data_IF_067019008379
#
_entry.id   IF_067019008379
#
_cell.length_a   1.000
_cell.length_b   1.000
_cell.length_c   1.000
_cell.angle_alpha   90.00
_cell.angle_beta   90.00
_cell.angle_gamma   90.00
#
_symmetry.space_group_name_H-M   'P 1'
#
loop_
_entity.id
_entity.type
_entity.pdbx_description
1 polymer ?
#
# COMPACT_ATOMS: atom_id res chain seq x y z
N UNK A 1 -21.78 54.94 -21.52
CA UNK A 1 -21.15 54.77 -20.24
C UNK A 1 -21.42 53.57 -19.95
N UNK A 2 -20.15 52.56 -20.46
CA UNK A 2 -20.68 50.97 -19.95
C UNK A 2 -19.62 50.67 -19.09
N UNK A 3 -20.18 50.33 -17.97
CA UNK A 3 -18.92 49.77 -16.86
C UNK A 3 -19.07 48.07 -17.21
N UNK A 4 -17.67 48.13 -17.68
CA UNK A 4 -17.06 46.70 -17.60
C UNK A 4 -16.97 46.22 -16.05
N UNK A 5 -17.91 44.85 -16.03
CA UNK A 5 -17.72 43.96 -14.72
C UNK A 5 -16.41 43.35 -14.64
N UNK A 6 -15.46 43.91 -14.09
CA UNK A 6 -14.18 43.24 -14.01
C UNK A 6 -14.52 41.64 -13.50
N UNK A 7 -14.27 40.43 -14.01
CA UNK A 7 -14.75 39.18 -13.44
C UNK A 7 -13.34 38.61 -12.44
N UNK A 8 -14.09 38.60 -11.25
CA UNK A 8 -12.76 37.91 -10.07
C UNK A 8 -11.69 37.04 -11.03
N UNK A 9 -10.23 37.56 -10.94
CA UNK A 9 -8.95 36.40 -10.76
C UNK A 9 -8.92 35.04 -9.77
N UNK A 10 -9.57 34.41 -10.61
CA UNK A 10 -9.35 33.15 -9.94
C UNK A 10 -8.24 33.03 -9.04
N UNK A 11 -8.23 33.12 -7.90
CA UNK A 11 -6.94 32.81 -7.10
C UNK A 11 -6.13 31.33 -7.49
N UNK A 12 -4.98 31.84 -7.17
CA UNK A 12 -3.84 30.32 -7.63
C UNK A 12 -4.28 29.74 -6.51
N UNK A 13 -5.03 28.43 -6.48
CA UNK A 13 -5.57 26.96 -5.53
C UNK A 13 -4.24 27.09 -5.22
N UNK A 14 -3.71 27.31 -3.23
CA UNK A 14 -2.88 26.75 -3.16
C UNK A 14 -2.95 25.69 -3.91
N UNK A 15 -1.92 24.04 -3.70
CA UNK A 15 -1.46 23.33 -4.10
C UNK A 15 -1.65 22.57 -2.72
N UNK A 16 -2.61 21.92 -2.05
CA UNK A 16 -2.56 21.71 -0.75
C UNK A 16 -1.51 19.95 -0.70
N UNK A 17 -0.46 20.38 -0.37
CA UNK A 17 0.65 19.10 -0.31
C UNK A 17 0.00 18.04 0.90
N UNK A 18 -0.95 18.12 1.81
CA UNK A 18 -1.61 17.16 2.88
C UNK A 18 -1.53 15.69 2.44
N UNK A 19 -2.25 15.71 1.08
CA UNK A 19 -2.53 14.47 0.57
C UNK A 19 -1.36 13.41 0.19
N UNK A 20 0.13 14.15 -0.23
CA UNK A 20 1.24 13.48 -0.42
C UNK A 20 1.91 13.20 0.91
N UNK A 21 1.59 14.40 1.72
CA UNK A 21 2.36 13.96 3.35
C UNK A 21 1.63 12.64 3.38
N UNK A 22 0.33 12.23 3.49
CA UNK A 22 -0.28 11.16 4.08
C UNK A 22 0.56 9.89 3.27
N UNK A 23 0.68 9.68 2.01
CA UNK A 23 1.42 8.73 1.62
C UNK A 23 3.03 8.73 1.94
N UNK A 24 3.56 9.45 2.67
CA UNK A 24 5.42 9.01 3.05
C UNK A 24 4.59 8.68 4.53
N UNK A 25 3.59 9.03 5.21
CA UNK A 25 3.15 8.22 6.52
C UNK A 25 2.69 6.94 6.32
N UNK A 26 2.39 6.40 5.42
CA UNK A 26 1.81 4.97 4.74
C UNK A 26 2.85 3.96 5.16
N UNK A 27 4.09 3.92 4.91
CA UNK A 27 4.97 3.01 5.20
C UNK A 27 5.22 2.64 6.37
N UNK A 28 5.73 3.89 7.22
CA UNK A 28 5.83 3.31 9.06
C UNK A 28 4.59 3.28 9.64
N UNK A 29 3.56 3.62 9.04
CA UNK A 29 2.44 3.29 9.93
C UNK A 29 2.22 1.88 9.50
N UNK A 30 2.30 0.82 8.00
CA UNK A 30 1.92 -0.38 8.53
C UNK A 30 3.13 -1.03 8.07
N UNK A 31 4.63 -0.69 8.01
CA UNK A 31 5.41 -1.39 8.83
C UNK A 31 5.77 -1.68 10.51
N UNK A 32 5.62 -0.78 11.08
CA UNK A 32 6.08 -0.58 12.36
C UNK A 32 5.03 -1.51 12.91
N UNK A 33 4.08 -0.94 12.88
CA UNK A 33 2.60 -2.03 13.31
C UNK A 33 2.81 -3.46 12.93
N UNK A 34 2.56 -3.99 11.89
CA UNK A 34 2.79 -5.28 11.28
C UNK A 34 4.16 -5.79 12.40
N UNK A 35 5.13 -5.25 12.47
CA UNK A 35 6.91 -5.63 12.88
C UNK A 35 6.31 -5.66 14.35
N UNK A 36 5.73 -4.93 14.91
CA UNK A 36 5.23 -4.83 16.73
C UNK A 36 4.24 -5.83 17.01
N UNK A 37 2.98 -5.94 15.64
CA UNK A 37 2.57 -7.22 16.30
C UNK A 37 3.49 -8.70 15.89
N UNK A 38 3.62 -8.55 15.20
CA UNK A 38 4.49 -9.95 14.35
C UNK A 38 6.13 -10.66 15.47
N UNK A 39 6.41 -9.03 15.97
CA UNK A 39 7.16 -9.57 17.35
C UNK A 39 7.08 -10.10 18.68
N UNK A 40 5.03 -9.65 18.82
CA UNK A 40 4.74 -9.62 20.12
C UNK A 40 3.89 -10.82 20.18
N UNK A 41 3.23 -11.27 19.22
CA UNK A 41 1.85 -12.15 18.93
C UNK A 41 2.73 -13.86 18.94
N UNK A 42 2.36 -14.45 20.50
CA UNK A 42 2.65 -15.66 20.39
C UNK A 42 2.44 -16.75 19.01
N UNK A 43 3.27 -17.40 18.48
CA UNK A 43 3.05 -18.70 17.75
C UNK A 43 3.12 -17.95 16.61
N UNK A 44 3.51 -16.94 16.33
CA UNK A 44 3.69 -16.32 14.74
C UNK A 44 4.99 -15.85 14.65
N UNK A 45 6.15 -16.78 13.31
CA UNK A 45 7.05 -16.29 12.89
C UNK A 45 6.79 -15.72 11.82
N UNK A 46 7.52 -14.40 11.86
CA UNK A 46 7.64 -13.35 11.17
C UNK A 46 8.57 -14.23 9.46
N UNK A 47 9.47 -14.73 10.17
CA UNK A 47 9.69 -15.32 8.58
C UNK A 47 9.28 -16.51 8.18
N UNK A 48 8.02 -16.91 8.56
CA UNK A 48 7.64 -18.51 7.72
C UNK A 48 5.80 -17.96 7.63
N UNK A 49 5.71 -17.02 8.29
CA UNK A 49 3.96 -16.89 8.15
C UNK A 49 3.81 -15.12 7.25
N UNK A 50 2.73 -15.36 7.08
CA UNK A 50 2.82 -13.99 5.84
C UNK A 50 2.06 -13.40 6.79
N UNK A 51 1.92 -11.60 6.46
CA UNK A 51 1.55 -10.54 7.66
C UNK A 51 0.54 -10.57 7.70
N UNK A 52 -0.21 -11.11 6.38
CA UNK A 52 -2.07 -11.08 6.52
C UNK A 52 -2.77 -11.96 7.83
N UNK A 53 -2.48 -13.11 8.03
CA UNK A 53 -2.26 -14.08 9.04
C UNK A 53 -2.01 -13.27 10.46
N UNK A 54 -2.02 -12.15 10.22
CA UNK A 54 -1.92 -11.70 11.93
C UNK A 54 -3.69 -11.15 11.99
N UNK A 55 -4.14 -10.55 10.90
CA UNK A 55 -5.38 -11.00 10.83
C UNK A 55 -6.40 -11.61 12.11
N UNK A 56 -5.61 -12.87 12.48
CA UNK A 56 -6.39 -14.05 12.65
C UNK A 56 -6.43 -14.04 13.98
N UNK A 57 -7.68 -14.48 15.12
CA UNK A 57 -7.58 -14.09 16.52
C UNK A 57 -7.29 -13.00 17.10
N UNK A 58 -6.96 -13.76 18.45
CA UNK A 58 -6.63 -12.40 19.47
C UNK A 58 -6.07 -11.53 18.56
N UNK A 59 -6.40 -10.03 19.02
CA UNK A 59 -5.68 -9.00 18.73
C UNK A 59 -5.12 -8.86 16.80
N UNK A 60 -6.45 -9.87 15.95
CA UNK A 60 -6.49 -9.61 14.07
C UNK A 60 -6.83 -8.05 13.87
N UNK A 61 -7.89 -7.26 14.90
CA UNK A 61 -8.89 -6.50 14.35
C UNK A 61 -7.37 -5.14 14.29
N UNK A 62 -5.99 -5.54 14.97
CA UNK A 62 -5.18 -4.46 14.81
C UNK A 62 -4.48 -4.37 13.40
N UNK A 63 -4.53 -5.75 12.99
CA UNK A 63 -3.93 -5.68 11.65
C UNK A 63 -5.09 -5.30 10.55
N UNK A 64 -6.30 -5.63 10.96
CA UNK A 64 -7.60 -5.18 9.62
C UNK A 64 -7.09 -3.50 9.62
N UNK A 65 -7.08 -2.92 11.39
CA UNK A 65 -6.73 -1.33 11.28
C UNK A 65 -5.86 -0.89 10.25
N UNK A 66 -4.43 -1.58 10.82
CA UNK A 66 -3.79 -1.48 9.98
C UNK A 66 -3.43 -1.40 8.55
N UNK A 67 -4.14 -2.09 7.75
CA UNK A 67 -4.73 -2.55 6.47
C UNK A 67 -5.91 -1.49 5.93
N UNK A 68 -6.30 -1.12 6.80
CA UNK A 68 -7.65 0.35 6.70
C UNK A 68 -6.73 1.49 6.52
N UNK A 69 -6.45 1.96 7.81
CA UNK A 69 -5.69 3.47 7.70
C UNK A 69 -4.82 3.26 6.89
N UNK A 70 -3.95 2.55 6.49
CA UNK A 70 -2.74 2.53 5.54
C UNK A 70 -3.53 2.67 4.01
N UNK A 71 -4.26 1.97 3.76
CA UNK A 71 -4.89 2.21 2.53
C UNK A 71 -6.02 3.37 2.02
N UNK A 72 -6.10 4.23 3.01
CA UNK A 72 -6.78 5.48 3.33
C UNK A 72 -5.95 6.15 3.08
N UNK A 73 -4.47 6.13 3.72
CA UNK A 73 -3.29 7.00 3.31
C UNK A 73 -2.75 7.00 2.02
N UNK A 74 -3.11 5.80 1.70
CA UNK A 74 -2.20 5.86 0.39
C UNK A 74 -3.18 6.03 -0.84
N UNK A 75 -4.86 6.18 -0.53
CA UNK A 75 -5.89 6.68 -1.17
C UNK A 75 -5.46 8.43 -1.17
N UNK A 76 -5.19 8.78 -0.37
CA UNK A 76 -5.03 10.50 0.04
C UNK A 76 -3.74 10.66 -0.84
N UNK A 77 -2.79 9.89 -0.44
CA UNK A 77 -1.40 10.01 -1.72
C UNK A 77 -1.72 9.99 -3.17
N UNK A 78 -2.65 9.06 -3.54
CA UNK A 78 -3.11 9.04 -4.97
C UNK A 78 -3.92 10.14 -5.44
N UNK A 79 -4.53 10.91 -5.09
CA UNK A 79 -5.15 12.15 -5.34
C UNK A 79 -3.70 13.40 -5.43
N UNK A 80 -2.74 13.29 -4.70
CA UNK A 80 -1.50 14.29 -5.08
C UNK A 80 -1.07 13.94 -6.40
N UNK A 81 -0.58 12.29 -6.25
CA UNK A 81 -0.06 11.67 -7.59
C UNK A 81 -0.51 12.04 -8.73
N UNK A 82 -1.99 11.90 -8.73
CA UNK A 82 -3.02 11.71 -9.77
C UNK A 82 -3.18 10.42 -10.25
N UNK A 83 -2.94 9.27 -9.57
CA UNK A 83 -2.69 8.06 -9.79
C UNK A 83 -3.71 7.17 -9.66
N UNK A 84 -4.60 6.43 -10.71
CA UNK A 84 -5.77 5.95 -10.49
C UNK A 84 -5.55 4.55 -9.80
N UNK A 85 -3.85 4.03 -10.02
CA UNK A 85 -3.30 2.87 -9.70
C UNK A 85 -2.90 2.90 -8.57
N UNK A 86 -2.31 3.87 -7.90
CA UNK A 86 -2.24 3.47 -6.99
C UNK A 86 -3.55 4.33 -5.47
N UNK A 87 -4.43 4.36 -6.62
CA UNK A 87 -5.91 4.37 -5.46
C UNK A 87 -6.05 2.91 -5.35
N UNK A 88 -6.19 2.14 -6.59
CA UNK A 88 -6.69 0.72 -6.52
C UNK A 88 -5.86 0.05 -5.66
N UNK A 89 -4.37 0.05 -5.62
CA UNK A 89 -3.62 -0.71 -4.63
C UNK A 89 -4.26 -0.06 -2.95
N UNK A 90 -3.77 1.19 -3.16
CA UNK A 90 -5.25 1.49 -1.60
C UNK A 90 -6.36 0.81 -0.65
N UNK A 91 -7.28 1.01 -2.15
CA UNK A 91 -8.28 -0.02 -1.78
C UNK A 91 -8.29 -1.63 -2.04
N UNK A 92 -7.46 -2.11 -2.47
CA UNK A 92 -7.72 -3.69 -2.38
C UNK A 92 -6.56 -3.87 -0.68
N UNK A 93 -5.67 -2.76 -0.40
CA UNK A 93 -5.89 -2.95 0.78
C UNK A 93 -6.51 -2.74 2.31
N UNK A 94 -8.01 -2.11 1.70
CA UNK A 94 -8.87 -1.88 2.81
C UNK A 94 -9.65 -3.03 2.44
N UNK A 95 -9.53 -3.32 1.11
CA UNK A 95 -10.81 -5.05 0.71
C UNK A 95 -10.39 -5.93 1.49
N UNK A 96 -8.69 -5.90 1.37
CA UNK A 96 -8.05 -6.88 1.94
C UNK A 96 -8.00 -6.95 3.81
N UNK A 97 -7.68 -6.05 4.13
CA UNK A 97 -8.42 -5.94 5.83
C UNK A 97 -9.40 -6.41 5.90
N UNK A 98 -10.76 -5.92 5.35
CA UNK A 98 -12.49 -6.23 5.38
C UNK A 98 -12.56 -7.56 5.65
N UNK A 99 -12.02 -8.23 4.59
CA UNK A 99 -11.87 -9.75 3.97
C UNK A 99 -11.09 -10.35 4.79
N UNK A 100 -10.81 -11.06 5.63
CA UNK A 100 -9.53 -11.34 6.64
C UNK A 100 -9.25 -12.57 5.94
N UNK A 101 -8.01 -13.13 5.78
CA UNK A 101 -7.82 -14.13 5.26
C UNK A 101 -7.58 -15.88 6.46
N UNK A 102 -7.84 -16.88 5.17
CA UNK A 102 -8.11 -18.20 5.88
C UNK A 102 -6.69 -18.63 6.92
N UNK A 103 -7.10 -19.15 7.90
CA UNK A 103 -5.69 -20.00 8.51
C UNK A 103 -5.29 -20.77 7.63
N UNK A 104 -3.63 -20.82 7.71
CA UNK A 104 -2.63 -21.94 6.72
C UNK A 104 -3.29 -23.07 6.56
N UNK A 105 -3.32 -23.57 5.60
CA UNK A 105 -3.71 -25.14 5.19
C UNK A 105 -4.91 -25.57 5.59
N UNK A 106 -5.83 -24.15 5.29
CA UNK A 106 -7.47 -24.55 5.54
C UNK A 106 -8.12 -24.63 4.04
N UNK A 107 -9.17 -25.34 4.05
CA UNK A 107 -9.89 -24.87 2.34
C UNK A 107 -10.52 -23.27 2.45
N UNK A 108 -10.43 -23.02 1.60
CA UNK A 108 -10.73 -21.42 0.93
C UNK A 108 -11.97 -21.33 1.19
N UNK A 109 -12.31 -20.05 2.44
CA UNK A 109 -13.58 -19.61 2.47
C UNK A 109 -13.94 -18.51 1.31
N UNK A 110 -15.02 -18.23 1.26
CA UNK A 110 -15.12 -16.70 0.44
C UNK A 110 -14.64 -15.61 0.68
N UNK A 111 -14.85 -15.30 2.26
CA UNK A 111 -13.65 -14.73 2.74
C UNK A 111 -12.20 -14.37 2.31
N UNK A 112 -11.74 -15.64 2.68
CA UNK A 112 -10.03 -15.80 1.91
C UNK A 112 -9.84 -15.58 0.69
N UNK A 113 -10.86 -16.05 -0.34
CA UNK A 113 -10.80 -15.86 -1.52
C UNK A 113 -11.28 -14.05 -1.97
N UNK A 114 -12.01 -13.56 -1.28
CA UNK A 114 -11.98 -11.79 -1.52
C UNK A 114 -10.97 -11.50 -1.12
N UNK A 115 -10.05 -11.81 0.09
CA UNK A 115 -8.96 -11.55 0.44
C UNK A 115 -8.19 -11.98 -0.61
N UNK A 116 -7.84 -12.84 -1.29
CA UNK A 116 -6.49 -12.92 -2.38
C UNK A 116 -6.99 -12.85 -3.56
N UNK A 117 -8.23 -12.50 -3.94
CA UNK A 117 -8.92 -11.48 -5.28
C UNK A 117 -8.36 -10.03 -5.11
N UNK A 118 -8.34 -9.34 -4.20
CA UNK A 118 -8.22 -8.05 -3.79
C UNK A 118 -7.20 -7.23 -3.30
N UNK A 119 -6.09 -8.04 -2.58
CA UNK A 119 -5.05 -8.25 -2.29
C UNK A 119 -3.71 -8.25 -3.99
N UNK A 120 -4.33 -9.21 -4.77
CA UNK A 120 -3.87 -9.81 -5.90
C UNK A 120 -3.87 -8.13 -6.68
N UNK A 121 -5.28 -7.74 -7.13
CA UNK A 121 -5.65 -6.35 -7.59
C UNK A 121 -5.17 -5.44 -7.27
N UNK A 122 -4.59 -5.26 -6.04
CA UNK A 122 -3.64 -4.14 -5.48
C UNK A 122 -2.34 -4.02 -5.62
N UNK A 123 -1.81 -5.58 -5.38
CA UNK A 123 -0.49 -5.20 -6.04
C UNK A 123 -0.22 -5.35 -7.03
N UNK A 124 -0.84 -5.88 -8.09
CA UNK A 124 -0.89 -5.33 -9.86
C UNK A 124 -0.74 -4.36 -10.25
N UNK A 125 -2.04 -3.31 -9.15
CA UNK A 125 -1.95 -2.42 -9.74
C UNK A 125 -0.59 -1.30 -9.02
N UNK A 126 -0.09 -1.85 -7.75
CA UNK A 126 0.83 -1.11 -7.33
C UNK A 126 2.36 -1.42 -8.66
N UNK A 127 2.16 -2.75 -8.72
CA UNK A 127 3.38 -2.70 -10.15
C UNK A 127 3.25 -2.55 -11.25
N UNK A 128 1.89 -2.03 -11.83
CA UNK A 128 1.37 -1.26 -12.78
C UNK A 128 2.25 0.36 -12.72
N UNK A 129 1.83 0.71 -11.48
CA UNK A 129 2.03 1.84 -11.46
C UNK A 129 3.18 2.17 -11.05
N UNK A 130 4.27 1.70 -10.85
CA UNK A 130 5.83 1.37 -10.69
C UNK A 130 6.53 1.58 -12.42
N UNK A 131 5.84 0.43 -13.22
CA UNK A 131 6.42 0.18 -14.59
C UNK A 131 6.11 1.29 -15.51
N UNK A 132 4.83 1.82 -14.91
CA UNK A 132 4.12 3.04 -16.28
C UNK A 132 5.35 4.56 -15.79
N UNK A 133 6.27 4.15 -14.73
CA UNK A 133 7.03 5.11 -14.46
C UNK A 133 9.07 4.96 -15.22
N UNK A 134 9.59 5.85 -16.05
CA UNK A 134 10.35 5.68 -17.09
C UNK A 134 12.04 5.70 -16.02
N UNK A 135 11.49 5.70 -14.59
CA UNK A 135 13.04 5.51 -13.98
C UNK A 135 13.27 4.39 -13.68
N UNK A 136 14.20 3.58 -13.55
CA UNK A 136 15.06 2.87 -13.76
C UNK A 136 14.51 1.95 -11.88
N UNK A 137 14.81 3.04 -11.09
CA UNK A 137 14.49 2.74 -8.99
C UNK A 137 12.34 2.39 -9.43
N UNK A 138 12.12 2.97 -10.28
CA UNK A 138 10.93 2.31 -10.18
C UNK A 138 10.30 1.00 -11.18
N UNK A 139 11.07 0.96 -11.99
CA UNK A 139 11.01 -0.43 -12.77
C UNK A 139 11.36 -1.51 -11.85
N UNK A 140 12.60 -1.70 -11.35
CA UNK A 140 13.13 -2.35 -9.86
C UNK A 140 12.08 -2.34 -9.08
N UNK A 141 11.63 -1.76 -8.61
CA UNK A 141 11.05 -2.18 -7.19
C UNK A 141 9.81 -2.32 -7.37
N UNK A 142 9.11 -2.03 -8.94
CA UNK A 142 7.83 -3.16 -9.66
C UNK A 142 8.23 -4.48 -9.67
N UNK A 143 9.44 -4.86 -10.28
CA UNK A 143 9.92 -6.34 -10.40
C UNK A 143 9.98 -7.05 -9.13
N UNK A 144 10.27 -5.88 -8.45
CA UNK A 144 10.92 -6.60 -6.70
C UNK A 144 9.54 -7.28 -6.39
N UNK A 145 8.52 -5.72 -6.50
CA UNK A 145 7.68 -6.67 -5.84
C UNK A 145 6.77 -7.27 -6.42
N UNK A 146 6.65 -7.60 -7.48
CA UNK A 146 6.04 -8.36 -8.62
C UNK A 146 6.21 -10.00 -8.04
N UNK A 147 7.97 -10.18 -8.20
CA UNK A 147 8.71 -11.48 -7.70
C UNK A 147 8.26 -11.73 -6.46
N UNK A 148 8.50 -10.78 -4.83
CA UNK A 148 7.64 -11.01 -3.98
C UNK A 148 6.42 -11.33 -3.68
N UNK A 149 5.77 -11.07 -4.66
CA UNK A 149 4.15 -10.84 -4.29
C UNK A 149 4.07 -12.92 -4.87
N UNK A 150 4.53 -12.99 -6.17
CA UNK A 150 4.40 -14.07 -6.82
C UNK A 150 5.00 -15.40 -5.57
N UNK A 151 5.90 -14.95 -5.37
CA UNK A 151 6.88 -15.79 -4.49
C UNK A 151 5.65 -16.27 -3.02
N UNK A 152 5.26 -15.81 -2.21
CA UNK A 152 4.21 -15.84 -1.55
C UNK A 152 2.73 -15.92 -1.64
N UNK A 153 2.30 -15.81 -2.90
CA UNK A 153 1.07 -16.25 -3.65
C UNK A 153 0.92 -17.74 -3.79
N UNK A 154 2.30 -18.79 -4.14
CA UNK A 154 2.51 -20.02 -3.63
C UNK A 154 1.73 -20.45 -2.51
N UNK A 155 2.06 -19.98 -1.60
CA UNK A 155 1.67 -20.64 0.00
C UNK A 155 2.61 -20.72 0.31
N UNK A 156 3.72 -20.48 0.10
CA UNK A 156 5.48 -20.74 0.71
C UNK A 156 5.55 -20.37 2.01
N UNK A 157 5.74 -21.04 3.42
CA UNK A 157 6.65 -21.02 4.08
C UNK A 157 8.03 -20.42 4.38
N UNK A 158 8.49 -20.29 2.90
CA UNK A 158 10.26 -20.47 3.45
C UNK A 158 10.71 -19.07 3.65
N UNK A 159 11.67 -19.05 4.65
CA UNK A 159 12.12 -17.31 5.30
C UNK A 159 12.74 -16.82 4.14
N UNK A 160 13.45 -17.40 2.56
CA UNK A 160 13.33 -16.55 2.01
C UNK A 160 12.46 -15.93 1.33
N UNK A 161 11.32 -16.56 0.96
CA UNK A 161 10.38 -16.09 0.18
C UNK A 161 9.49 -15.13 1.11
N UNK A 162 9.27 -14.96 2.53
CA UNK A 162 8.39 -14.59 3.20
C UNK A 162 9.64 -13.29 3.65
N UNK A 163 10.87 -13.37 3.88
CA UNK A 163 11.76 -12.41 4.33
C UNK A 163 11.66 -11.56 2.92
N UNK A 164 11.77 -12.78 2.02
CA UNK A 164 11.63 -11.29 0.60
C UNK A 164 10.80 -10.51 0.22
N UNK A 165 9.48 -11.14 0.61
CA UNK A 165 8.74 -10.29 0.40
C UNK A 165 8.30 -9.34 1.81
N UNK A 166 8.34 -9.07 2.90
CA UNK A 166 8.85 -8.71 3.99
C UNK A 166 9.61 -6.89 3.01
N UNK A 167 10.76 -6.85 2.60
CA UNK A 167 11.35 -6.85 1.93
C UNK A 167 10.96 -5.76 0.94
N UNK A 168 10.17 -6.70 0.20
CA UNK A 168 9.67 -5.88 -1.11
C UNK A 168 8.39 -4.48 -0.69
N UNK A 169 7.86 -5.57 0.45
CA UNK A 169 6.85 -3.87 0.88
C UNK A 169 7.45 -2.87 1.52
N UNK A 170 8.59 -3.21 2.15
CA UNK A 170 9.29 -1.99 2.24
C UNK A 170 10.00 -0.71 1.39
N UNK A 171 10.67 -1.99 0.34
CA UNK A 171 10.82 -0.99 -0.98
C UNK A 171 10.04 -0.31 -1.48
N UNK A 172 8.25 -0.89 -1.40
CA UNK A 172 7.34 -0.60 -2.27
C UNK A 172 6.57 0.58 -1.10
N UNK A 173 6.73 0.79 -0.33
CA UNK A 173 7.07 1.99 0.58
C UNK A 173 7.77 3.25 0.64
N UNK A 174 8.59 2.99 0.52
CA UNK A 174 9.87 3.55 0.06
C UNK A 174 9.91 4.77 -0.85
N UNK A 175 9.09 3.37 -2.05
CA UNK A 175 8.91 4.16 -3.57
C UNK A 175 8.03 5.25 -3.39
N UNK A 176 7.16 4.80 -2.89
CA UNK A 176 5.81 5.93 -2.48
C UNK A 176 6.33 7.12 -1.77
N UNK A 177 6.73 6.71 -0.85
CA UNK A 177 7.13 8.03 -0.25
C UNK A 177 8.24 8.84 -0.90
N UNK A 178 9.13 8.44 -1.54
CA UNK A 178 10.44 8.98 -2.67
C UNK A 178 9.74 10.13 -3.71
N UNK A 179 8.74 8.58 -4.30
CA UNK A 179 7.34 9.11 -5.44
C UNK A 179 6.54 10.64 -5.20
N UNK A 180 6.51 10.73 -3.63
CA UNK A 180 5.01 11.70 -2.91
C UNK A 180 6.58 12.85 -2.81
N UNK A 181 7.43 13.00 -2.49
CA UNK A 181 8.62 14.02 -2.08
C UNK A 181 9.03 14.57 -3.31
N UNK A 182 9.35 13.36 -4.51
CA UNK A 182 9.23 14.57 -5.74
C UNK A 182 8.42 15.08 -6.02
N UNK A 183 7.20 14.89 -6.34
CA UNK A 183 5.61 15.04 -7.06
C UNK A 183 5.59 16.48 -5.59
N UNK A 184 5.72 16.49 -4.38
CA UNK A 184 6.04 18.05 -3.48
C UNK A 184 6.99 18.83 -4.41
N UNK A 185 8.31 18.51 -4.83
CA UNK A 185 9.37 19.29 -5.05
C UNK A 185 9.11 20.09 -6.37
N UNK A 186 8.35 18.86 -7.08
CA UNK A 186 7.95 19.66 -8.65
C UNK A 186 6.82 21.29 -8.35
N UNK A 187 5.89 20.75 -7.43
CA UNK A 187 4.79 22.00 -7.06
C UNK A 187 5.25 23.13 -7.02
N UNK A 188 6.73 23.33 -5.99
CA UNK A 188 7.13 24.25 -5.25
C UNK A 188 8.15 25.28 -6.49
N UNK A 189 8.10 24.37 -7.67
CA UNK A 189 8.95 25.19 -8.60
C UNK A 189 8.07 25.85 -9.76
#
# INVERSE_FOLDING_TARGET
MTTVEQRPATQPRSTDKTPLTAGIAAGPVYLVTALAQALTRPGFDPARSDVSLLAIGPGGWIQVANFVVTGLLVIACSVGLKSRLIATFGAGLIAAGIFVADPANTAISWHGALHIVTAGIGFLAFTAACLARKSLYSRVTGIAFLAGFAGVATGSTSPAVVIGFWVAVALAFAWLAVTAVQTKRTINH
#
